data_IF_619657557384
#
_entry.id   IF_619657557384
#
_cell.length_a   1.000
_cell.length_b   1.000
_cell.length_c   1.000
_cell.angle_alpha   90.00
_cell.angle_beta   90.00
_cell.angle_gamma   90.00
#
_symmetry.space_group_name_H-M   'P 1'
#
loop_
_entity.id
_entity.type
_entity.pdbx_description
1 polymer ?
#
# COMPACT_ATOMS: atom_id res chain seq x y z
N UNK A 1 47.58 -7.47 39.32
CA UNK A 1 46.22 -7.66 39.55
C UNK A 1 45.99 -6.92 40.80
N UNK A 2 45.31 -6.30 41.57
CA UNK A 2 45.04 -5.91 42.97
C UNK A 2 44.27 -6.89 44.07
N UNK A 3 44.50 -7.25 44.90
CA UNK A 3 44.12 -8.14 45.94
C UNK A 3 42.23 -7.66 45.68
N UNK A 4 42.10 -6.87 45.40
CA UNK A 4 40.84 -6.69 45.68
C UNK A 4 40.30 -6.97 44.25
N UNK A 5 40.68 -6.62 43.35
CA UNK A 5 40.55 -7.35 41.93
C UNK A 5 39.72 -9.40 41.43
N UNK A 6 41.21 -9.83 42.11
CA UNK A 6 40.86 -11.09 42.53
C UNK A 6 39.80 -11.73 43.25
N UNK A 7 39.79 -10.87 44.37
CA UNK A 7 38.42 -10.92 45.25
C UNK A 7 36.68 -10.92 44.71
N UNK A 8 36.96 -10.21 44.09
CA UNK A 8 35.68 -9.24 43.10
C UNK A 8 35.18 -10.31 41.66
N UNK A 9 36.76 -10.79 41.17
CA UNK A 9 36.49 -11.64 40.47
C UNK A 9 36.35 -13.33 40.78
N UNK A 10 36.91 -13.87 42.11
CA UNK A 10 36.48 -14.87 42.31
C UNK A 10 34.88 -15.24 42.94
N UNK A 11 34.66 -14.07 43.43
CA UNK A 11 32.97 -13.95 43.97
C UNK A 11 31.91 -13.80 42.27
N UNK A 12 32.14 -13.31 41.30
CA UNK A 12 31.96 -13.80 40.55
C UNK A 12 31.55 -14.86 39.24
N UNK A 13 32.57 -15.45 39.93
CA UNK A 13 32.99 -16.68 39.28
C UNK A 13 31.74 -17.85 40.45
N UNK A 14 31.49 -17.91 41.24
CA UNK A 14 31.35 -18.34 42.42
C UNK A 14 29.50 -18.49 42.07
N UNK A 15 29.14 -16.76 41.52
CA UNK A 15 28.26 -16.69 41.14
C UNK A 15 27.33 -17.32 39.54
N UNK A 16 28.84 -17.33 39.03
CA UNK A 16 28.36 -17.68 37.65
C UNK A 16 27.93 -19.28 37.44
N UNK A 17 28.90 -19.91 38.79
CA UNK A 17 28.59 -21.80 38.66
C UNK A 17 27.06 -21.59 39.47
N UNK A 18 26.50 -21.05 40.46
CA UNK A 18 25.38 -21.16 40.38
C UNK A 18 24.34 -20.77 39.98
N UNK A 19 24.61 -19.53 38.98
CA UNK A 19 23.38 -19.41 38.24
C UNK A 19 23.38 -20.32 36.87
N UNK A 20 24.43 -21.19 36.71
CA UNK A 20 24.30 -22.65 35.86
C UNK A 20 23.74 -23.11 36.59
N UNK A 21 24.47 -24.01 37.55
CA UNK A 21 23.85 -24.90 38.51
C UNK A 21 22.10 -24.83 38.60
N UNK A 22 21.71 -23.75 38.65
CA UNK A 22 20.40 -23.88 39.13
C UNK A 22 19.39 -23.39 37.70
N UNK A 23 20.15 -23.06 36.17
CA UNK A 23 19.38 -23.39 35.11
C UNK A 23 19.66 -24.45 34.52
N UNK A 24 20.60 -25.66 35.16
CA UNK A 24 20.56 -26.57 34.46
C UNK A 24 19.65 -27.63 35.28
N UNK A 25 19.47 -27.55 36.82
CA UNK A 25 18.54 -28.13 37.70
C UNK A 25 17.22 -27.91 37.16
N UNK A 26 16.73 -26.47 36.41
CA UNK A 26 15.35 -26.02 36.24
C UNK A 26 15.23 -26.82 34.73
N UNK A 27 15.99 -27.24 33.89
CA UNK A 27 16.20 -27.59 31.87
C UNK A 27 16.47 -29.43 33.00
N UNK A 28 16.60 -29.83 33.60
CA UNK A 28 16.88 -31.28 33.85
C UNK A 28 15.41 -32.29 34.24
N UNK A 29 14.14 -31.18 34.91
CA UNK A 29 13.65 -32.24 35.58
C UNK A 29 11.47 -31.80 34.59
N UNK A 30 11.36 -32.35 33.05
CA UNK A 30 10.22 -32.43 33.05
C UNK A 30 10.33 -34.04 32.37
N UNK A 31 9.66 -35.11 33.24
CA UNK A 31 9.21 -36.20 32.29
C UNK A 31 7.92 -36.88 33.52
N UNK A 32 6.84 -37.38 32.53
CA UNK A 32 5.86 -37.50 33.23
C UNK A 32 4.38 -37.27 34.32
N UNK A 33 3.25 -37.25 33.62
CA UNK A 33 2.14 -37.34 34.63
C UNK A 33 1.15 -36.81 34.83
N UNK A 34 -0.47 -36.66 33.96
CA UNK A 34 -1.33 -36.43 34.28
C UNK A 34 -2.54 -35.26 34.44
N UNK A 35 -3.09 -34.51 34.12
CA UNK A 35 -4.22 -33.84 34.62
C UNK A 35 -4.97 -33.23 35.91
N UNK A 36 -5.34 -31.80 36.25
CA UNK A 36 -6.43 -31.47 36.29
C UNK A 36 -7.01 -29.53 36.30
N UNK A 37 -8.23 -29.40 36.07
CA UNK A 37 -8.44 -28.26 36.00
C UNK A 37 -7.73 -27.24 37.04
N UNK A 38 -7.76 -26.01 37.20
CA UNK A 38 -8.79 -24.54 37.48
C UNK A 38 -8.10 -23.35 37.55
N UNK A 39 -8.73 -22.43 37.69
CA UNK A 39 -8.93 -20.80 37.02
C UNK A 39 -7.84 -20.07 37.91
N UNK A 40 -7.85 -19.02 37.24
CA UNK A 40 -7.50 -17.63 37.56
C UNK A 40 -6.06 -16.68 37.28
N UNK A 41 -5.91 -16.21 36.41
CA UNK A 41 -5.40 -14.93 36.66
C UNK A 41 -3.76 -14.54 37.15
N UNK A 42 -3.58 -13.95 36.38
CA UNK A 42 -3.10 -12.41 36.40
C UNK A 42 -1.43 -12.21 35.60
N UNK A 43 -1.50 -11.19 34.77
CA UNK A 43 0.10 -10.49 34.13
C UNK A 43 1.53 -11.22 34.38
N UNK A 44 2.25 -10.49 33.55
CA UNK A 44 3.40 -10.20 33.27
C UNK A 44 3.54 -10.63 31.73
N UNK A 45 4.01 -9.36 31.45
CA UNK A 45 4.56 -9.14 29.65
C UNK A 45 6.28 -9.45 29.83
N UNK A 46 6.12 -10.77 29.14
CA UNK A 46 7.70 -11.16 28.28
C UNK A 46 7.54 -10.79 26.99
N UNK A 47 8.76 -10.15 27.15
CA UNK A 47 9.28 -9.42 25.08
C UNK A 47 9.83 -10.96 25.12
N UNK A 48 9.53 -11.07 23.55
CA UNK A 48 10.42 -12.03 22.80
C UNK A 48 10.81 -11.25 21.46
N UNK A 49 11.45 -10.55 20.64
CA UNK A 49 11.76 -10.36 19.51
C UNK A 49 12.15 -11.93 18.82
N UNK A 50 10.78 -12.31 17.82
CA UNK A 50 10.79 -13.37 16.83
C UNK A 50 11.31 -12.44 15.39
N UNK A 51 12.76 -13.61 15.61
CA UNK A 51 12.85 -12.83 14.04
C UNK A 51 11.84 -13.73 12.89
N UNK A 52 11.86 -12.81 12.19
CA UNK A 52 10.70 -12.98 10.63
C UNK A 52 11.70 -14.30 9.82
N UNK A 53 11.54 -15.47 10.19
CA UNK A 53 11.89 -16.46 8.58
C UNK A 53 11.42 -16.35 7.83
N UNK A 54 11.90 -16.21 6.35
CA UNK A 54 11.45 -16.02 5.26
C UNK A 54 11.92 -17.56 4.47
N UNK A 55 10.54 -18.17 4.21
CA UNK A 55 10.49 -19.52 3.70
C UNK A 55 10.80 -19.61 1.30
N UNK A 56 12.00 -20.04 1.26
CA UNK A 56 12.59 -19.59 -0.08
C UNK A 56 11.13 -20.46 -1.29
N UNK A 57 11.27 -19.67 -2.29
CA UNK A 57 10.02 -20.17 -3.46
C UNK A 57 11.43 -20.10 -4.49
N UNK A 58 11.34 -21.72 -5.12
CA UNK A 58 11.47 -21.68 -6.65
C UNK A 58 12.65 -21.06 -7.49
N UNK A 59 13.88 -21.79 -7.30
CA UNK A 59 15.10 -21.17 -8.45
C UNK A 59 15.05 -21.94 -9.74
N UNK A 60 14.40 -21.63 -10.63
CA UNK A 60 14.72 -22.38 -12.09
C UNK A 60 15.07 -21.33 -13.31
N UNK A 61 16.13 -20.81 -13.71
CA UNK A 61 16.56 -20.33 -14.83
C UNK A 61 17.80 -20.60 -15.52
N UNK A 62 18.46 -21.29 -16.32
CA UNK A 62 20.15 -21.96 -16.55
C UNK A 62 20.14 -20.46 -17.38
N UNK A 63 21.68 -20.55 -17.04
CA UNK A 63 22.37 -18.97 -17.72
C UNK A 63 22.72 -19.47 -19.27
N UNK A 64 22.99 -18.35 -19.30
CA UNK A 64 23.82 -17.82 -20.84
C UNK A 64 24.20 -16.86 -21.09
N UNK A 65 25.66 -16.90 -21.28
CA UNK A 65 26.99 -15.51 -21.05
C UNK A 65 26.46 -15.22 -22.76
N UNK A 66 27.06 -13.87 -22.67
CA UNK A 66 26.92 -12.75 -23.53
C UNK A 66 27.73 -12.97 -24.98
N UNK A 67 26.76 -12.54 -25.88
CA UNK A 67 27.47 -12.00 -27.11
C UNK A 67 27.74 -10.81 -27.21
N UNK A 68 28.79 -9.91 -27.88
CA UNK A 68 28.90 -8.84 -28.16
C UNK A 68 28.08 -8.33 -29.44
N UNK A 69 28.00 -7.22 -30.03
CA UNK A 69 28.31 -5.98 -31.07
C UNK A 69 28.37 -4.72 -31.16
N UNK A 70 29.13 -4.41 -31.63
CA UNK A 70 29.85 -2.78 -31.68
C UNK A 70 29.43 -1.83 -31.69
N UNK A 71 29.63 -0.68 -31.76
CA UNK A 71 29.20 0.81 -31.80
C UNK A 71 30.14 1.09 -33.03
N UNK A 72 29.22 2.12 -33.63
CA UNK A 72 29.06 3.58 -34.02
C UNK A 72 29.09 3.73 -35.54
N UNK A 73 28.81 5.16 -36.14
CA UNK A 73 28.76 6.53 -35.05
C UNK A 73 27.57 7.35 -35.30
N UNK A 74 27.79 8.58 -35.10
CA UNK A 74 26.99 9.96 -35.46
C UNK A 74 27.43 10.74 -36.83
N UNK A 75 26.54 11.35 -36.96
CA UNK A 75 27.22 12.56 -37.68
C UNK A 75 26.75 13.70 -37.06
N UNK A 76 27.85 15.04 -37.07
CA UNK A 76 27.41 15.89 -36.75
C UNK A 76 27.64 17.26 -38.00
N UNK A 77 26.61 18.34 -38.21
CA UNK A 77 27.38 19.77 -38.29
C UNK A 77 25.91 20.12 -38.68
N UNK A 78 25.68 21.72 -37.98
CA UNK A 78 25.77 22.61 -38.33
C UNK A 78 25.78 23.35 -39.33
N UNK A 79 25.29 24.77 -39.39
CA UNK A 79 25.08 25.74 -38.99
C UNK A 79 24.11 26.32 -39.63
N UNK A 80 23.63 27.98 -39.38
CA UNK A 80 23.45 29.29 -40.20
C UNK A 80 21.96 29.54 -39.23
N UNK A 81 21.78 30.43 -38.52
CA UNK A 81 21.68 31.53 -38.08
C UNK A 81 21.03 32.62 -39.27
N UNK A 82 20.06 33.52 -38.48
CA UNK A 82 19.27 34.51 -39.13
C UNK A 82 18.21 35.13 -37.58
N UNK A 83 19.08 36.31 -37.03
CA UNK A 83 18.49 37.03 -36.64
C UNK A 83 17.49 37.97 -36.64
N UNK A 84 16.41 38.30 -35.58
CA UNK A 84 15.76 39.81 -35.38
C UNK A 84 14.62 39.99 -34.16
N UNK A 85 14.73 40.35 -33.76
CA UNK A 85 14.50 41.82 -32.85
C UNK A 85 13.22 41.30 -31.58
N UNK A 86 13.86 41.93 -30.71
CA UNK A 86 13.15 42.12 -29.40
C UNK A 86 12.33 43.02 -29.80
N UNK A 87 10.57 43.36 -28.69
CA UNK A 87 10.27 44.52 -28.50
C UNK A 87 9.19 43.59 -27.31
N UNK A 88 10.25 44.15 -26.12
CA UNK A 88 8.84 44.67 -24.83
C UNK A 88 8.03 45.20 -25.15
N UNK A 89 6.67 45.04 -24.62
CA UNK A 89 5.83 46.20 -23.71
C UNK A 89 4.94 45.31 -22.77
N UNK A 90 4.65 45.68 -21.27
CA UNK A 90 3.97 45.41 -20.37
C UNK A 90 3.34 47.06 -19.70
N UNK A 91 2.52 47.16 -19.01
CA UNK A 91 0.98 46.32 -19.03
C UNK A 91 0.16 47.84 -19.20
N UNK A 92 -0.89 47.58 -19.35
CA UNK A 92 -2.06 48.36 -18.96
C UNK A 92 -3.75 47.57 -18.48
N UNK A 93 -4.25 48.22 -17.67
CA UNK A 93 -5.54 47.84 -17.26
C UNK A 93 -6.56 48.05 -17.87
N UNK A 94 -7.41 46.76 -17.74
CA UNK A 94 -9.01 46.97 -17.95
C UNK A 94 -10.19 46.24 -17.49
N UNK A 95 -10.67 46.40 -16.21
CA UNK A 95 -11.50 45.99 -15.43
C UNK A 95 -12.60 45.26 -16.53
N UNK A 96 -13.47 44.84 -16.11
CA UNK A 96 -14.30 43.65 -16.75
C UNK A 96 -14.85 42.66 -16.01
N UNK A 97 -15.57 42.82 -14.73
CA UNK A 97 -16.51 41.77 -14.26
C UNK A 97 -17.10 40.65 -15.17
N UNK A 98 -17.39 39.33 -14.99
CA UNK A 98 -18.03 38.51 -15.03
C UNK A 98 -17.56 37.25 -13.97
N UNK A 99 -18.69 37.33 -13.02
CA UNK A 99 -18.55 36.35 -11.45
C UNK A 99 -19.19 35.12 -12.56
N UNK A 100 -19.04 34.05 -12.64
CA UNK A 100 -20.04 32.61 -12.20
C UNK A 100 -18.91 32.25 -11.32
N UNK A 101 -19.11 31.85 -10.15
CA UNK A 101 -19.00 30.79 -9.45
C UNK A 101 -19.70 29.82 -9.25
N UNK A 102 -19.57 28.99 -10.43
CA UNK A 102 -20.12 27.53 -10.17
C UNK A 102 -20.54 27.26 -8.66
N UNK A 103 -21.85 27.85 -7.85
CA UNK A 103 -22.80 26.96 -6.87
C UNK A 103 -22.80 25.59 -7.51
N UNK A 104 -22.08 24.70 -6.57
CA UNK A 104 -22.40 23.07 -6.60
C UNK A 104 -23.28 22.54 -6.88
N UNK A 105 -23.69 22.06 -7.78
CA UNK A 105 -24.88 21.17 -8.12
C UNK A 105 -24.84 20.01 -7.65
N UNK A 106 -26.23 19.77 -7.28
CA UNK A 106 -26.71 18.73 -6.28
C UNK A 106 -26.08 17.47 -7.36
N UNK A 107 -25.62 16.13 -7.05
CA UNK A 107 -25.63 15.06 -7.33
C UNK A 107 -26.30 14.74 -8.42
N UNK A 108 -26.12 13.59 -9.47
CA UNK A 108 -27.01 13.41 -10.35
C UNK A 108 -27.22 11.80 -10.58
N UNK A 109 -26.11 11.32 -9.86
CA UNK A 109 -25.60 9.93 -9.47
C UNK A 109 -24.92 9.87 -8.57
N UNK A 110 -24.60 8.18 -8.20
CA UNK A 110 -23.27 8.19 -7.15
C UNK A 110 -22.15 8.63 -7.48
N UNK A 111 -21.14 8.92 -6.39
CA UNK A 111 -19.93 9.04 -6.61
C UNK A 111 -19.35 8.09 -6.71
N UNK A 112 -18.53 7.41 -7.47
CA UNK A 112 -17.74 5.98 -7.53
C UNK A 112 -16.11 6.08 -6.80
N UNK A 113 -16.19 5.64 -5.89
CA UNK A 113 -14.55 5.55 -5.35
C UNK A 113 -14.15 3.89 -5.95
N UNK A 114 -12.93 3.80 -6.25
CA UNK A 114 -12.40 2.61 -6.86
C UNK A 114 -11.23 2.39 -5.71
N UNK A 115 -11.28 0.85 -5.52
CA UNK A 115 -9.93 0.80 -4.62
C UNK A 115 -9.22 -0.46 -5.55
N UNK A 116 -8.00 -0.87 -5.18
CA UNK A 116 -7.38 -1.92 -5.65
C UNK A 116 -6.03 -2.42 -4.80
N UNK A 117 -5.36 -3.47 -4.92
CA UNK A 117 -4.30 -3.53 -3.96
C UNK A 117 -2.94 -3.70 -4.58
N UNK A 118 -2.30 -4.40 -4.21
CA UNK A 118 -0.45 -3.82 -4.30
C UNK A 118 0.14 -4.00 -6.13
N UNK A 119 0.53 -2.54 -6.78
CA UNK A 119 1.44 -2.76 -7.82
C UNK A 119 2.69 -2.34 -7.81
N UNK A 120 2.88 -3.32 -8.59
CA UNK A 120 4.31 -3.73 -8.90
C UNK A 120 4.89 -3.05 -10.60
N UNK A 121 5.55 -1.71 -10.46
CA UNK A 121 6.21 -1.96 -11.74
C UNK A 121 7.93 -1.31 -12.06
N UNK A 122 8.32 -2.49 -10.72
CA UNK A 122 9.77 -2.79 -10.96
C UNK A 122 10.45 -3.18 -12.27
N UNK A 123 11.21 -2.86 -13.10
CA UNK A 123 11.76 -2.51 -14.40
C UNK A 123 12.63 -3.77 -14.64
N UNK A 124 12.42 -5.53 -13.96
CA UNK A 124 12.71 -6.63 -14.07
C UNK A 124 11.86 -7.34 -13.76
N UNK A 125 10.26 -6.92 -13.20
CA UNK A 125 9.48 -7.47 -13.08
C UNK A 125 9.02 -8.45 -13.86
N UNK A 126 8.20 -9.60 -13.76
CA UNK A 126 6.85 -10.24 -15.11
C UNK A 126 6.42 -9.64 -15.35
N UNK A 127 5.54 -8.39 -14.72
CA UNK A 127 4.39 -7.65 -15.38
C UNK A 127 4.78 -7.14 -16.37
N UNK A 128 5.64 -6.39 -15.68
CA UNK A 128 6.52 -4.99 -16.83
C UNK A 128 6.62 -5.90 -17.54
N UNK A 129 7.65 -6.98 -17.56
CA UNK A 129 8.42 -7.30 -19.09
C UNK A 129 7.06 -8.31 -19.90
N UNK A 130 6.14 -8.35 -19.57
CA UNK A 130 4.91 -8.82 -20.12
C UNK A 130 3.84 -7.60 -20.82
N UNK A 131 4.08 -6.62 -20.10
CA UNK A 131 3.55 -5.27 -21.00
C UNK A 131 4.50 -4.70 -22.16
N UNK A 132 5.71 -4.53 -21.91
CA UNK A 132 6.36 -4.32 -22.84
C UNK A 132 6.58 -5.41 -23.82
N UNK A 133 6.65 -6.53 -23.98
CA UNK A 133 6.22 -7.94 -25.44
C UNK A 133 5.14 -7.56 -25.91
N UNK A 134 3.98 -7.25 -24.81
CA UNK A 134 2.62 -7.31 -25.70
C UNK A 134 2.70 -5.97 -27.00
N UNK A 135 3.03 -4.87 -26.21
CA UNK A 135 3.42 -3.74 -27.07
C UNK A 135 1.61 -3.13 -27.32
N UNK A 136 0.59 -3.27 -26.42
CA UNK A 136 -0.77 -3.15 -26.46
C UNK A 136 -1.43 -2.18 -25.48
N UNK A 137 -0.12 -1.84 -24.78
CA UNK A 137 -0.69 -0.65 -23.44
C UNK A 137 -1.00 -1.26 -22.68
N UNK A 138 -2.29 -0.89 -21.53
CA UNK A 138 -2.81 -1.63 -20.59
C UNK A 138 -3.58 -2.68 -21.13
N UNK A 139 -4.15 -2.64 -22.04
CA UNK A 139 -5.16 -4.14 -22.44
C UNK A 139 -3.93 -5.35 -23.15
N UNK A 140 -2.44 -5.46 -22.91
CA UNK A 140 -1.65 -6.38 -22.86
C UNK A 140 -1.63 -6.86 -21.69
N UNK A 141 -1.96 -6.40 -20.67
CA UNK A 141 -2.05 -7.09 -19.30
C UNK A 141 -3.12 -6.96 -17.85
N UNK A 142 -4.18 -6.41 -18.60
CA UNK A 142 -5.21 -6.14 -17.84
C UNK A 142 -6.54 -6.47 -19.28
N UNK A 143 -7.77 -6.98 -18.42
CA UNK A 143 -8.89 -7.11 -19.43
C UNK A 143 -9.72 -5.75 -19.55
N UNK A 144 -10.25 -5.45 -21.06
CA UNK A 144 -10.78 -4.56 -21.13
C UNK A 144 -12.14 -4.31 -20.38
N UNK A 145 -12.95 -4.90 -20.24
CA UNK A 145 -14.19 -4.82 -18.95
C UNK A 145 -13.40 -4.15 -17.51
N UNK A 146 -12.49 -5.20 -17.00
CA UNK A 146 -12.26 -4.56 -15.90
C UNK A 146 -10.89 -2.70 -15.98
N UNK A 147 -10.62 -2.63 -17.54
CA UNK A 147 -10.17 -1.36 -17.54
C UNK A 147 -11.28 -0.41 -17.77
N UNK A 148 -12.80 -0.26 -18.23
CA UNK A 148 -13.58 0.17 -18.23
C UNK A 148 -13.95 0.38 -16.67
N UNK A 149 -14.01 -0.34 -15.73
CA UNK A 149 -14.60 -0.53 -14.39
C UNK A 149 -13.61 0.83 -13.93
N UNK A 150 -12.40 0.49 -13.98
CA UNK A 150 -11.36 1.21 -13.21
C UNK A 150 -11.53 2.81 -13.61
N UNK A 151 -12.04 2.93 -15.39
CA UNK A 151 -11.46 4.65 -15.84
C UNK A 151 -13.58 4.92 -15.39
N UNK A 152 -14.05 3.96 -15.08
CA UNK A 152 -15.78 5.09 -14.73
C UNK A 152 -16.14 5.25 -13.40
N UNK A 153 -15.11 4.87 -12.20
CA UNK A 153 -14.53 5.71 -11.29
C UNK A 153 -14.15 6.87 -11.26
N UNK A 154 -14.80 7.63 -10.37
CA UNK A 154 -14.77 9.27 -10.21
C UNK A 154 -13.63 9.43 -9.41
N UNK A 155 -13.06 8.39 -8.42
CA UNK A 155 -11.51 8.13 -7.32
C UNK A 155 -10.86 6.97 -7.99
N UNK A 156 -9.86 6.98 -8.34
CA UNK A 156 -9.51 5.57 -8.48
C UNK A 156 -8.14 5.76 -7.72
N UNK A 157 -8.11 4.86 -6.39
CA UNK A 157 -7.05 4.43 -5.88
C UNK A 157 -6.28 3.04 -5.66
N UNK A 158 -4.57 3.35 -5.84
CA UNK A 158 -3.78 1.81 -5.49
C UNK A 158 -2.52 1.88 -4.28
N UNK A 159 -2.73 1.00 -4.18
CA UNK A 159 -1.53 0.58 -3.66
C UNK A 159 0.23 0.70 -4.70
N UNK A 160 0.99 1.23 -4.80
CA UNK A 160 2.28 1.79 -4.85
C UNK A 160 3.75 1.32 -4.57
N UNK A 161 3.86 -0.32 -4.64
CA UNK A 161 4.87 -0.58 -4.13
C UNK A 161 5.96 -0.59 -4.49
N UNK A 162 6.67 0.32 -5.00
CA UNK A 162 8.19 0.50 -5.45
C UNK A 162 8.28 1.91 -5.67
N UNK A 163 9.78 2.09 -5.87
CA UNK A 163 10.46 3.42 -6.05
C UNK A 163 10.21 3.62 -7.81
N UNK A 164 9.74 5.22 -8.09
CA UNK A 164 10.71 5.76 -9.35
C UNK A 164 11.62 6.27 -9.26
N UNK A 165 13.05 5.77 -9.69
CA UNK A 165 13.87 6.83 -9.97
C UNK A 165 15.16 5.91 -11.01
N UNK A 166 15.84 6.48 -11.61
CA UNK A 166 16.92 5.92 -12.26
C UNK A 166 18.45 6.42 -11.38
N UNK A 167 18.05 6.51 -10.02
CA UNK A 167 19.23 6.88 -9.47
C UNK A 167 18.73 5.81 -7.82
N UNK A 168 19.87 6.51 -6.92
CA UNK A 168 19.83 5.87 -5.51
C UNK A 168 20.26 4.62 -5.53
N UNK A 169 20.67 3.76 -4.60
CA UNK A 169 21.37 2.38 -4.11
C UNK A 169 20.19 1.71 -3.38
N UNK A 170 20.57 0.19 -4.00
CA UNK A 170 19.87 -0.64 -3.54
C UNK A 170 20.18 -0.72 -2.19
N UNK A 171 19.30 -0.73 -1.33
CA UNK A 171 19.43 -1.77 0.31
C UNK A 171 19.68 -2.68 0.11
N UNK A 172 21.16 -3.52 0.36
CA UNK A 172 21.46 -4.18 -0.14
C UNK A 172 21.26 -6.10 0.94
N UNK A 173 20.83 -5.23 2.53
CA UNK A 173 20.26 -6.13 3.18
C UNK A 173 18.53 -6.61 3.00
N UNK A 174 17.92 -6.03 1.97
CA UNK A 174 16.82 -6.42 2.09
C UNK A 174 16.15 -7.30 0.81
N UNK A 175 15.98 -8.49 1.12
CA UNK A 175 15.46 -9.65 -0.06
C UNK A 175 15.10 -9.31 -1.20
N UNK A 176 13.76 -8.22 -0.92
CA UNK A 176 13.01 -7.43 -2.24
C UNK A 176 13.10 -6.02 -2.31
N UNK A 177 13.71 -5.95 -3.34
CA UNK A 177 14.07 -4.27 -4.03
C UNK A 177 12.95 -4.23 -4.97
N UNK A 178 12.46 -2.80 -5.34
CA UNK A 178 11.91 -2.27 -6.21
C UNK A 178 11.64 -1.27 -6.81
N UNK A 179 12.75 -1.25 -8.25
CA UNK A 179 12.29 0.32 -8.65
C UNK A 179 11.86 0.26 -10.59
N UNK A 180 11.10 1.27 -10.95
CA UNK A 180 10.77 1.84 -11.98
C UNK A 180 11.38 2.81 -12.35
N UNK A 181 11.79 2.93 -13.71
CA UNK A 181 11.85 4.38 -14.51
C UNK A 181 10.80 5.27 -14.86
N UNK A 182 10.72 6.69 -13.61
CA UNK A 182 9.98 7.79 -14.09
C UNK A 182 8.64 7.48 -15.09
N UNK A 183 9.48 7.01 -16.54
CA UNK A 183 8.68 6.96 -17.86
C UNK A 183 7.25 6.14 -17.65
N UNK A 184 8.18 4.99 -16.40
CA UNK A 184 6.53 4.20 -16.25
C UNK A 184 5.40 4.25 -15.61
N UNK A 185 5.23 5.79 -15.11
CA UNK A 185 4.33 6.51 -14.34
C UNK A 185 3.14 6.55 -15.42
N UNK A 186 3.31 6.41 -16.68
CA UNK A 186 2.35 6.45 -17.83
C UNK A 186 1.79 5.20 -17.94
N UNK A 187 2.15 3.52 -17.19
CA UNK A 187 1.23 2.85 -16.94
C UNK A 187 -0.12 3.24 -15.69
N UNK A 188 0.05 4.04 -14.63
CA UNK A 188 -0.57 4.24 -13.50
C UNK A 188 -1.51 5.37 -14.34
N UNK A 189 -1.39 6.16 -15.18
CA UNK A 189 -2.23 7.14 -15.72
C UNK A 189 -2.99 6.01 -17.33
N UNK A 190 -2.83 4.91 -17.36
CA UNK A 190 -3.47 4.10 -18.61
C UNK A 190 -4.56 3.67 -17.51
N UNK A 191 -3.87 2.94 -16.62
CA UNK A 191 -4.84 2.09 -15.23
C UNK A 191 -5.77 3.30 -15.02
N UNK A 192 -5.86 4.33 -15.03
CA UNK A 192 -6.87 5.85 -14.67
C UNK A 192 -6.74 5.93 -12.96
N UNK A 193 -5.46 6.04 -12.48
CA UNK A 193 -5.14 5.96 -11.01
C UNK A 193 -5.35 7.63 -10.92
N UNK A 194 -6.07 7.65 -9.83
CA UNK A 194 -5.92 9.79 -9.86
C UNK A 194 -4.63 9.56 -8.22
N UNK A 195 -5.00 8.76 -7.32
CA UNK A 195 -3.92 9.44 -6.21
C UNK A 195 -3.75 7.48 -5.56
N UNK A 196 -2.84 7.74 -5.39
CA UNK A 196 -1.77 6.38 -4.53
C UNK A 196 -1.54 6.32 -3.17
N UNK A 197 -0.84 5.06 -2.81
CA UNK A 197 -0.81 5.12 -1.09
C UNK A 197 0.94 4.58 -1.55
N UNK A 198 1.81 5.83 -0.71
CA UNK A 198 3.08 5.56 -0.91
C UNK A 198 3.74 4.34 0.63
N UNK A 199 2.64 4.93 1.51
CA UNK A 199 3.27 4.27 3.00
C UNK A 199 3.66 2.48 2.97
N UNK A 200 4.28 2.17 2.60
CA UNK A 200 4.55 0.65 2.21
C UNK A 200 5.99 0.52 2.67
N UNK A 201 6.65 -0.71 2.75
CA UNK A 201 7.67 -1.36 3.19
C UNK A 201 8.42 -1.43 1.99
N UNK A 202 8.10 -0.50 0.73
CA UNK A 202 9.16 -0.95 -0.46
C UNK A 202 9.26 0.95 -0.87
N UNK A 203 8.46 2.00 -0.74
CA UNK A 203 9.12 2.92 -0.61
C UNK A 203 10.80 4.00 -0.99
N UNK A 204 11.19 3.19 -0.15
CA UNK A 204 12.84 3.19 0.63
C UNK A 204 13.83 2.41 -0.37
N UNK A 205 13.35 1.43 -1.16
CA UNK A 205 14.57 0.53 -1.56
C UNK A 205 15.35 0.86 -1.95
N UNK A 206 15.67 1.97 -2.80
CA UNK A 206 16.79 2.60 -3.66
C UNK A 206 17.23 3.77 -2.58
N UNK A 207 16.60 4.09 -1.23
CA UNK A 207 17.21 5.27 -0.91
C UNK A 207 16.21 7.03 -0.92
N UNK A 208 16.82 7.35 -0.28
CA UNK A 208 15.90 8.92 -0.08
C UNK A 208 16.11 9.57 -1.50
N UNK A 209 17.05 9.22 -2.64
CA UNK A 209 17.28 10.00 -3.51
C UNK A 209 15.84 9.09 -4.33
N UNK A 210 15.70 8.16 -4.20
CA UNK A 210 15.13 7.33 -5.45
C UNK A 210 13.33 7.47 -4.40
N UNK A 211 12.99 7.89 -3.30
CA UNK A 211 11.57 8.33 -2.83
C UNK A 211 11.72 9.82 -3.01
N UNK A 212 12.21 10.45 -3.07
CA UNK A 212 12.67 12.18 -3.72
C UNK A 212 12.09 12.08 -5.71
N UNK A 213 12.71 11.29 -5.93
CA UNK A 213 12.07 10.57 -7.51
C UNK A 213 10.56 10.75 -8.18
N UNK A 214 10.12 9.39 -6.46
CA UNK A 214 9.35 9.24 -6.57
C UNK A 214 8.30 9.91 -6.68
N UNK A 215 8.03 11.29 -5.88
CA UNK A 215 7.41 12.11 -5.31
C UNK A 215 7.55 12.79 -6.83
N UNK A 216 8.62 13.59 -7.28
CA UNK A 216 8.33 14.22 -8.52
C UNK A 216 7.78 13.77 -9.65
N UNK A 217 8.12 12.11 -9.70
CA UNK A 217 7.55 11.62 -10.81
C UNK A 217 5.73 11.31 -10.60
N UNK A 218 5.26 11.66 -9.99
CA UNK A 218 4.31 11.17 -9.60
C UNK A 218 3.28 12.75 -9.63
N UNK A 219 4.30 13.89 -9.04
CA UNK A 219 3.40 15.31 -9.12
C UNK A 219 3.48 15.79 -10.85
N UNK A 220 4.72 15.45 -11.25
CA UNK A 220 5.00 15.70 -13.01
C UNK A 220 3.61 14.95 -13.73
N UNK A 221 2.94 13.62 -13.11
CA UNK A 221 2.47 12.87 -13.72
C UNK A 221 0.74 13.58 -13.54
N UNK A 222 0.90 14.06 -12.54
CA UNK A 222 -0.86 15.05 -11.88
C UNK A 222 -1.38 13.49 -11.23
N UNK A 223 -0.54 12.63 -10.58
CA UNK A 223 -1.31 11.93 -9.78
C UNK A 223 -0.58 11.85 -8.34
N UNK A 224 -1.92 12.42 -7.54
CA UNK A 224 -1.51 12.20 -5.91
C UNK A 224 -1.01 11.66 -5.09
N UNK A 225 -0.43 11.58 -4.00
CA UNK A 225 0.01 10.63 -3.17
C UNK A 225 0.02 10.79 -1.97
N UNK A 226 -0.28 9.69 -1.22
CA UNK A 226 -0.62 9.63 1.02
C UNK A 226 0.04 8.72 1.10
N UNK A 227 0.73 9.05 2.57
CA UNK A 227 1.41 8.12 3.57
C UNK A 227 2.61 8.54 3.62
N UNK A 228 3.55 9.25 2.23
CA UNK A 228 4.79 9.62 2.27
C UNK A 228 4.92 10.83 1.93
N UNK A 229 5.84 11.61 2.34
CA UNK A 229 6.38 12.65 2.11
C UNK A 229 7.94 13.39 2.48
N UNK A 230 8.47 14.60 1.90
CA UNK A 230 9.73 15.00 2.50
C UNK A 230 9.73 15.49 3.87
N UNK A 231 8.79 15.58 4.31
CA UNK A 231 8.91 15.60 5.92
C UNK A 231 7.36 15.27 6.37
N UNK A 232 7.34 15.04 7.41
CA UNK A 232 6.96 14.19 8.90
C UNK A 232 4.98 14.98 8.22
N UNK A 233 4.86 16.49 8.37
CA UNK A 233 3.96 16.85 7.73
C UNK A 233 3.21 16.61 7.00
N UNK A 234 4.22 16.92 5.70
CA UNK A 234 3.70 15.96 4.10
C UNK A 234 3.01 14.82 4.17
N UNK A 235 3.76 14.12 4.79
CA UNK A 235 3.74 12.46 4.77
C UNK A 235 2.19 12.07 5.81
N UNK A 236 2.22 13.29 7.28
CA UNK A 236 0.38 13.01 7.43
C UNK A 236 -0.72 13.38 7.31
N UNK A 237 -0.71 14.38 5.86
CA UNK A 237 -1.17 15.81 5.16
C UNK A 237 -2.11 14.43 4.74
N UNK A 238 -3.78 14.60 4.91
CA UNK A 238 -4.54 14.30 3.63
C UNK A 238 -4.82 15.27 2.88
N UNK A 239 -5.16 14.18 1.47
CA UNK A 239 -5.13 14.49 0.23
C UNK A 239 -7.16 14.71 0.25
N UNK A 240 -7.61 15.53 -0.15
CA UNK A 240 -9.16 15.87 -0.71
C UNK A 240 -9.44 16.06 -2.40
N UNK A 241 -10.64 15.35 -2.40
CA UNK A 241 -10.99 15.89 -3.53
C UNK A 241 -12.63 16.30 -3.27
N UNK A 242 -12.84 17.23 -3.91
CA UNK A 242 -14.35 17.20 -4.18
C UNK A 242 -14.81 17.62 -5.18
N UNK A 243 -16.04 16.88 -5.32
CA UNK A 243 -17.26 16.02 -6.47
C UNK A 243 -18.57 16.50 -6.20
N UNK A 244 -18.73 17.59 -7.28
CA UNK A 244 -20.48 17.90 -6.54
C UNK A 244 -20.53 19.15 -4.99
N UNK A 245 -21.23 18.57 -3.97
CA UNK A 245 -21.55 19.07 -2.97
C UNK A 245 -21.05 18.21 -1.73
N UNK A 246 -20.40 17.40 -2.45
CA UNK A 246 -19.09 16.47 -1.10
C UNK A 246 -17.72 16.72 -1.08
N UNK A 247 -17.16 16.48 -0.15
CA UNK A 247 -15.24 16.16 -0.07
C UNK A 247 -15.25 14.84 0.56
N UNK A 248 -14.29 14.39 -0.01
CA UNK A 248 -13.73 12.91 0.27
C UNK A 248 -11.85 13.36 0.78
N UNK A 249 -11.73 13.02 1.98
CA UNK A 249 -10.32 12.93 2.17
C UNK A 249 -9.94 11.98 2.30
N UNK A 250 -8.59 11.74 1.73
CA UNK A 250 -8.22 10.09 1.43
C UNK A 250 -6.90 10.69 2.70
N UNK A 251 -6.06 9.51 3.76
CA UNK A 251 -5.03 9.46 4.78
C UNK A 251 -4.40 7.74 4.14
N UNK A 252 -2.51 8.02 3.88
CA UNK A 252 -2.36 6.04 4.05
C UNK A 252 -1.30 6.33 5.54
N UNK A 253 -1.21 5.37 5.65
CA UNK A 253 -0.06 4.55 7.04
C UNK A 253 0.60 2.97 6.87
N UNK A 254 1.71 2.87 7.12
CA UNK A 254 2.12 1.69 7.18
C UNK A 254 2.21 1.10 8.38
N UNK A 255 2.20 -0.38 8.57
CA UNK A 255 2.62 -1.21 9.53
C UNK A 255 3.95 -1.91 9.62
N UNK A 256 3.97 -2.13 8.32
CA UNK A 256 5.21 -2.52 7.67
C UNK A 256 6.17 -1.60 7.36
N UNK A 257 7.12 -0.90 8.08
CA UNK A 257 8.11 -0.29 7.57
C UNK A 257 9.60 -0.85 8.00
N UNK A 258 10.63 -1.42 6.69
CA UNK A 258 11.58 -2.04 6.92
C UNK A 258 12.40 -1.70 7.91
N UNK A 259 12.74 -0.26 8.16
CA UNK A 259 13.53 0.14 9.13
C UNK A 259 13.22 1.75 9.76
N UNK A 260 13.39 1.91 11.15
CA UNK A 260 13.07 3.09 11.79
C UNK A 260 13.53 4.96 11.23
N UNK A 261 14.60 4.37 10.22
CA UNK A 261 14.96 6.14 9.76
C UNK A 261 13.93 5.93 8.39
N UNK A 262 13.22 5.03 8.11
CA UNK A 262 12.44 5.35 6.82
C UNK A 262 11.10 5.86 7.37
N UNK A 263 10.96 6.21 8.43
CA UNK A 263 9.59 6.99 8.61
C UNK A 263 10.33 8.50 8.89
N UNK A 264 9.24 9.41 8.01
CA UNK A 264 9.57 10.67 8.00
C UNK A 264 9.66 11.24 9.25
N UNK A 265 10.48 12.56 9.52
CA UNK A 265 10.73 13.56 10.46
C UNK A 265 10.42 15.08 9.99
N UNK A 266 10.71 15.90 10.79
CA UNK A 266 10.75 17.22 10.49
C UNK A 266 11.31 17.63 9.58
N UNK A 267 12.88 16.93 9.45
CA UNK A 267 13.41 17.13 8.71
C UNK A 267 13.99 15.91 7.78
N UNK A 268 13.19 14.95 7.68
CA UNK A 268 13.57 13.96 6.76
C UNK A 268 12.70 13.42 5.73
N UNK A 269 12.72 13.15 4.77
CA UNK A 269 11.96 12.38 3.74
C UNK A 269 11.72 11.18 4.51
N UNK A 270 9.91 10.32 4.52
CA UNK A 270 10.19 8.74 4.79
C UNK A 270 8.42 8.93 4.61
N UNK A 271 7.69 7.86 5.14
CA UNK A 271 6.44 7.39 4.93
C UNK A 271 6.25 7.29 6.68
N UNK A 272 4.83 8.28 7.10
CA UNK A 272 3.86 7.74 7.94
C UNK A 272 3.83 6.28 8.48
N UNK A 273 4.13 5.86 9.71
CA UNK A 273 3.42 4.51 10.07
C UNK A 273 2.38 4.74 11.43
N UNK A 274 2.00 3.61 11.62
CA UNK A 274 0.78 3.09 12.41
C UNK A 274 1.37 1.87 13.22
N UNK A 275 2.36 1.55 13.94
CA UNK A 275 2.77 0.60 15.17
C UNK A 275 2.18 1.12 16.15
N UNK A 276 2.39 2.50 16.39
CA UNK A 276 1.61 3.37 17.62
C UNK A 276 0.35 4.32 16.35
N UNK A 277 -0.85 3.97 16.51
CA UNK A 277 -1.75 4.63 15.77
C UNK A 277 -1.70 6.23 15.91
N UNK A 278 -1.86 6.62 17.02
CA UNK A 278 -1.98 7.89 17.79
C UNK A 278 -1.66 9.29 16.56
N UNK A 279 -0.24 9.18 15.74
CA UNK A 279 -0.54 9.61 14.99
C UNK A 279 -1.12 9.90 13.50
N UNK A 280 -1.71 8.50 13.11
CA UNK A 280 -2.70 8.23 11.97
C UNK A 280 -3.84 8.08 12.58
N UNK A 281 -4.56 8.61 13.42
CA UNK A 281 -5.44 8.85 14.16
C UNK A 281 -6.03 10.33 14.21
N UNK A 282 -4.49 10.98 14.61
CA UNK A 282 -4.80 12.47 14.39
C UNK A 282 -4.83 13.00 12.67
N UNK A 283 -4.06 12.27 11.74
CA UNK A 283 -4.49 12.35 10.13
C UNK A 283 -5.60 12.29 9.99
N UNK A 284 -6.49 11.40 10.25
CA UNK A 284 -7.73 10.47 10.04
C UNK A 284 -9.02 11.83 10.62
N UNK A 285 -8.81 12.36 11.83
CA UNK A 285 -9.43 13.26 12.79
C UNK A 285 -9.51 14.69 11.86
N UNK A 286 -8.21 15.16 11.16
CA UNK A 286 -8.08 16.70 10.78
C UNK A 286 -8.40 16.06 9.25
N UNK A 287 -8.73 15.00 8.74
CA UNK A 287 -9.69 14.36 7.29
C UNK A 287 -11.06 14.82 7.50
N UNK A 288 -11.70 14.16 8.81
CA UNK A 288 -12.80 14.27 9.15
C UNK A 288 -13.15 15.40 9.55
N UNK A 289 -12.34 16.61 9.76
CA UNK A 289 -12.91 17.90 10.14
C UNK A 289 -12.64 18.72 8.97
N UNK A 290 -12.37 17.91 8.02
CA UNK A 290 -12.59 19.04 6.23
C UNK A 290 -13.40 18.36 5.39
N UNK A 291 -13.90 17.13 5.73
CA UNK A 291 -14.54 16.21 4.29
C UNK A 291 -15.56 15.54 4.83
N UNK A 292 -16.55 15.63 3.98
CA UNK A 292 -17.57 14.49 4.21
C UNK A 292 -17.94 12.71 5.06
N UNK A 293 -16.81 12.58 3.75
CA UNK A 293 -15.91 11.30 3.52
C UNK A 293 -14.85 10.81 4.16
N UNK A 294 -14.31 9.79 4.78
CA UNK A 294 -12.80 9.91 4.83
C UNK A 294 -12.48 8.73 4.93
N UNK A 295 -11.16 8.33 3.79
CA UNK A 295 -10.83 7.17 3.14
C UNK A 295 -9.36 6.73 4.36
N UNK A 296 -9.46 5.57 5.09
CA UNK A 296 -8.05 5.42 5.62
C UNK A 296 -7.21 4.49 4.86
N UNK A 297 -6.33 4.05 4.06
CA UNK A 297 -5.87 2.70 3.15
C UNK A 297 -4.79 2.65 4.20
N UNK A 298 -4.24 1.59 4.02
CA UNK A 298 -3.76 0.69 5.12
C UNK A 298 -2.50 -0.16 4.86
N UNK A 299 -1.57 -0.58 5.13
CA UNK A 299 -0.29 -1.47 4.23
C UNK A 299 -0.12 -1.91 5.77
N UNK A 300 -0.18 -3.42 5.88
CA UNK A 300 0.15 -4.53 6.85
C UNK A 300 -0.45 -5.76 6.95
N UNK A 301 -0.45 -6.32 8.15
CA UNK A 301 -0.88 -7.26 8.11
C UNK A 301 0.54 -8.65 8.04
N UNK A 302 0.22 -9.63 7.41
CA UNK A 302 1.34 -10.88 7.24
C UNK A 302 0.75 -11.44 6.18
N UNK A 303 2.34 -11.07 5.44
CA UNK A 303 2.22 -12.02 4.10
C UNK A 303 1.74 -12.78 3.56
N UNK A 304 0.79 -13.50 2.84
CA UNK A 304 -0.15 -14.81 2.64
C UNK A 304 -0.96 -15.57 3.25
N UNK A 305 -1.31 -14.67 4.52
CA UNK A 305 -2.08 -14.64 5.54
C UNK A 305 -3.71 -14.33 4.82
N UNK A 306 -4.60 -15.45 4.84
CA UNK A 306 -5.87 -14.52 4.30
C UNK A 306 -6.94 -14.45 5.47
N UNK A 307 -6.44 -14.83 7.16
CA UNK A 307 -6.64 -14.13 7.75
C UNK A 307 -6.50 -12.93 8.75
N UNK A 308 -7.09 -11.85 8.72
CA UNK A 308 -6.47 -10.99 9.47
C UNK A 308 -6.26 -11.06 10.92
N UNK A 309 -5.22 -10.77 11.70
CA UNK A 309 -4.51 -11.15 12.32
C UNK A 309 -4.95 -9.70 13.66
N UNK A 310 -4.73 -10.07 14.79
CA UNK A 310 -5.50 -9.31 15.55
C UNK A 310 -5.61 -8.22 15.58
N UNK A 311 -4.16 -7.44 15.39
CA UNK A 311 -4.06 -5.90 15.55
C UNK A 311 -4.25 -5.56 14.49
N UNK A 312 -4.66 -5.93 12.93
CA UNK A 312 -5.57 -5.46 11.77
C UNK A 312 -6.86 -5.36 12.26
N UNK A 313 -7.43 -5.78 13.06
CA UNK A 313 -8.89 -5.82 13.30
C UNK A 313 -9.16 -4.80 14.54
N UNK A 314 -8.22 -4.52 15.36
CA UNK A 314 -8.12 -3.47 16.40
C UNK A 314 -7.96 -2.43 15.86
N UNK A 315 -7.09 -1.59 14.79
CA UNK A 315 -6.40 -0.99 14.27
C UNK A 315 -7.59 -0.37 13.71
N UNK A 316 -8.68 -1.24 12.61
CA UNK A 316 -9.61 -0.80 11.86
C UNK A 316 -10.45 -0.41 12.13
N UNK A 317 -10.76 -0.62 13.49
CA UNK A 317 -11.87 -0.33 14.29
C UNK A 317 -11.82 1.17 14.79
N UNK A 318 -10.25 1.03 15.52
CA UNK A 318 -9.91 2.12 15.93
C UNK A 318 -10.14 3.39 14.75
N UNK A 319 -9.28 3.43 13.73
CA UNK A 319 -9.71 4.05 12.72
C UNK A 319 -10.92 4.63 12.62
N UNK A 320 -12.31 3.74 12.03
CA UNK A 320 -13.63 3.96 12.01
C UNK A 320 -14.36 4.84 13.04
N UNK A 321 -13.28 4.35 14.44
CA UNK A 321 -13.85 5.31 15.82
C UNK A 321 -13.25 6.84 15.48
N UNK A 322 -11.91 6.78 14.97
CA UNK A 322 -11.00 8.23 15.12
C UNK A 322 -11.71 9.34 13.95
N UNK A 323 -13.17 8.90 12.67
CA UNK A 323 -13.68 9.50 12.38
C UNK A 323 -13.27 8.51 10.50
N UNK A 324 -12.87 7.72 10.21
CA UNK A 324 -12.94 7.21 8.95
C UNK A 324 -14.12 6.58 8.75
N UNK A 325 -14.48 6.60 7.17
CA UNK A 325 -15.63 5.90 6.35
C UNK A 325 -15.52 4.90 6.36
N UNK A 326 -14.12 4.64 5.09
CA UNK A 326 -13.92 3.25 4.45
C UNK A 326 -12.62 2.81 5.34
N UNK A 327 -12.33 1.83 5.53
CA UNK A 327 -10.90 1.36 6.05
C UNK A 327 -10.45 0.26 4.75
N UNK A 328 -9.30 0.80 4.13
CA UNK A 328 -8.87 -0.31 2.50
C UNK A 328 -7.75 -0.84 3.13
N UNK A 329 -7.17 -2.00 2.84
CA UNK A 329 -6.07 -2.42 3.76
C UNK A 329 -5.25 -3.26 2.08
N UNK A 330 -4.07 -3.31 2.50
CA UNK A 330 -2.70 -3.97 1.51
C UNK A 330 -2.00 -4.22 2.46
N UNK A 331 -0.91 -5.33 1.34
CA UNK A 331 0.22 -5.62 2.05
C UNK A 331 0.53 -7.60 1.88
N UNK A 332 -0.73 -8.11 2.62
CA UNK A 332 -0.72 -9.74 2.34
C UNK A 332 -0.64 -10.26 1.25
N UNK A 333 -0.39 -9.61 0.04
CA UNK A 333 -0.17 -9.67 -1.31
C UNK A 333 -1.52 -11.23 -1.70
N UNK A 334 -2.78 -11.50 -0.62
CA UNK A 334 -3.68 -12.40 -0.87
C UNK A 334 -4.92 -11.68 -0.41
N UNK A 335 -5.83 -11.52 -1.13
CA UNK A 335 -7.02 -11.32 -0.47
C UNK A 335 -7.55 -11.46 1.26
N UNK A 336 -7.85 -10.54 1.96
CA UNK A 336 -8.37 -10.65 3.19
C UNK A 336 -9.56 -10.66 3.06
N UNK A 337 -10.71 -10.82 4.43
CA UNK A 337 -12.32 -10.64 4.24
C UNK A 337 -12.34 -9.25 4.16
N UNK A 338 -13.66 -8.94 4.12
CA UNK A 338 -14.59 -7.68 4.55
C UNK A 338 -15.42 -7.59 5.62
N UNK A 339 -14.90 -6.79 6.63
CA UNK A 339 -16.27 -6.79 7.79
C UNK A 339 -16.41 -5.15 7.67
N UNK A 340 -18.21 -5.13 8.56
CA UNK A 340 -18.72 -4.05 9.05
C UNK A 340 -18.64 -3.68 10.20
N UNK A 341 -18.46 -2.63 10.38
CA UNK A 341 -17.89 -1.90 11.98
C UNK A 341 -18.72 -0.68 12.01
N UNK A 342 -20.32 -0.56 12.24
CA UNK A 342 -20.88 0.37 12.89
C UNK A 342 -21.48 0.86 11.40
N UNK A 343 -21.41 0.12 10.73
CA UNK A 343 -22.39 0.28 9.23
C UNK A 343 -21.64 0.58 8.32
N UNK A 344 -19.91 0.45 8.54
CA UNK A 344 -19.06 0.86 7.97
C UNK A 344 -18.03 -0.29 7.41
N UNK A 345 -17.63 0.08 6.21
CA UNK A 345 -16.97 -1.50 5.68
C UNK A 345 -15.21 -1.12 6.04
N UNK A 346 -15.13 -2.23 6.28
CA UNK A 346 -13.25 -2.69 6.57
C UNK A 346 -13.03 -3.64 5.27
N UNK A 347 -11.94 -3.53 4.18
CA UNK A 347 -11.64 -4.63 3.82
C UNK A 347 -10.16 -4.64 3.78
N UNK A 348 -9.90 -5.84 4.37
CA UNK A 348 -8.45 -6.10 5.63
C UNK A 348 -7.47 -6.10 4.18
N UNK A 349 -7.71 -6.36 3.08
CA UNK A 349 -6.69 -6.75 1.94
C UNK A 349 -7.27 -6.76 0.33
N UNK A 350 -6.90 -6.64 -0.32
CA UNK A 350 -7.34 -6.43 -1.59
C UNK A 350 -6.47 -6.86 -2.67
N UNK A 351 -5.14 -8.05 -1.71
CA UNK A 351 -4.18 -8.45 -2.65
C UNK A 351 -3.44 -7.67 -3.80
N UNK A 352 -2.93 -9.14 -4.31
CA UNK A 352 -1.89 -8.09 -5.60
C UNK A 352 -3.15 -8.11 -6.63
N UNK A 353 -2.88 -6.75 -7.30
CA UNK A 353 -3.51 -6.43 -8.27
C UNK A 353 -2.90 -6.77 -9.44
N UNK A 354 -1.80 -6.12 -9.44
CA UNK A 354 -0.75 -6.55 -10.47
C UNK A 354 0.84 -6.58 -10.34
N UNK A 355 1.65 -7.86 -9.48
CA UNK A 355 2.90 -7.30 -9.20
C UNK A 355 3.41 -8.97 -9.13
N UNK A 356 2.90 -10.42 -9.49
CA UNK A 356 3.65 -11.05 -9.72
C UNK A 356 3.06 -12.26 -10.99
N UNK A 357 3.28 -13.24 -11.21
CA UNK A 357 3.14 -14.07 -11.86
C UNK A 357 2.38 -15.57 -11.63
N UNK A 358 1.65 -15.13 -10.70
CA UNK A 358 1.29 -16.03 -9.49
C UNK A 358 -0.43 -16.17 -9.83
N UNK A 359 -1.48 -17.10 -10.24
CA UNK A 359 -2.41 -17.24 -10.16
C UNK A 359 -2.78 -17.35 -8.97
N UNK A 360 -4.08 -15.78 -8.68
CA UNK A 360 -4.42 -15.40 -7.30
C UNK A 360 -5.41 -14.96 -7.31
N UNK A 361 -6.62 -14.80 -6.59
CA UNK A 361 -7.23 -13.97 -6.23
C UNK A 361 -7.12 -12.60 -5.88
N UNK A 362 -7.63 -11.68 -6.43
CA UNK A 362 -7.20 -10.01 -5.94
C UNK A 362 -9.32 -9.52 -6.37
N UNK A 363 -8.98 -8.32 -5.92
CA UNK A 363 -10.40 -7.26 -6.17
C UNK A 363 -10.03 -6.02 -6.75
N UNK A 364 -11.21 -5.11 -7.31
CA UNK A 364 -11.78 -4.22 -7.41
C UNK A 364 -12.77 -4.07 -6.73
N UNK A 365 -12.03 -2.94 -5.16
CA UNK A 365 -13.62 -2.52 -4.74
C UNK A 365 -13.99 -1.28 -5.01
N UNK A 366 -14.97 -1.39 -5.13
CA UNK A 366 -16.21 -0.02 -5.50
C UNK A 366 -16.73 0.52 -4.40
N UNK A 367 -16.81 2.28 -4.44
CA UNK A 367 -17.25 2.41 -3.03
C UNK A 367 -18.76 3.36 -3.82
N UNK A 368 -19.60 3.34 -3.34
CA UNK A 368 -20.99 3.95 -4.41
C UNK A 368 -21.11 5.12 -3.55
N UNK A 369 -20.82 6.18 -2.95
CA UNK A 369 -21.32 7.43 -2.28
C UNK A 369 -22.81 7.79 -2.97
N UNK A 370 -23.91 7.63 -2.31
CA UNK A 370 -25.14 7.61 -3.04
C UNK A 370 -25.44 9.63 -2.86
N UNK A 371 -26.37 10.49 -3.65
CA UNK A 371 -26.46 11.68 -3.04
C UNK A 371 -27.34 11.82 -1.61
N UNK A 372 -28.05 11.20 -1.21
CA UNK A 372 -28.59 10.75 -0.44
C UNK A 372 -27.60 10.69 1.44
N UNK A 373 -26.17 10.84 0.75
CA UNK A 373 -25.55 10.54 1.66
C UNK A 373 -25.21 8.89 2.23
N UNK A 374 -26.06 7.62 1.70
CA UNK A 374 -25.98 6.68 1.78
C UNK A 374 -24.47 5.74 1.47
N UNK A 375 -23.97 4.70 1.25
CA UNK A 375 -23.03 4.00 0.21
C UNK A 375 -23.40 2.80 0.19
N UNK A 376 -22.92 2.31 -0.53
CA UNK A 376 -23.19 1.04 -1.09
C UNK A 376 -21.79 0.26 -1.69
N UNK A 377 -21.79 -0.88 -1.22
CA UNK A 377 -20.36 -1.72 -1.20
C UNK A 377 -19.99 -2.59 -2.39
N UNK A 378 -19.32 -2.45 -3.14
CA UNK A 378 -18.82 -3.56 -4.09
C UNK A 378 -17.82 -4.65 -4.59
N UNK A 379 -17.50 -5.48 -3.87
CA UNK A 379 -16.49 -6.25 -4.86
C UNK A 379 -16.36 -6.90 -6.09
N UNK A 380 -15.82 -5.97 -6.67
CA UNK A 380 -15.51 -6.84 -8.05
C UNK A 380 -14.35 -8.15 -7.89
N UNK A 381 -15.07 -9.38 -9.09
CA UNK A 381 -14.07 -10.03 -8.78
C UNK A 381 -12.66 -10.12 -9.52
N UNK A 382 -11.84 -10.56 -9.24
CA UNK A 382 -10.68 -10.22 -10.31
C UNK A 382 -9.88 -11.65 -9.69
N UNK A 383 -8.93 -11.40 -10.64
CA UNK A 383 -8.05 -12.87 -11.06
C UNK A 383 -7.03 -12.26 -11.75
N UNK A 384 -5.47 -12.50 -11.14
CA UNK A 384 -4.51 -12.39 -11.73
C UNK A 384 -4.25 -13.96 -12.40
N UNK A 385 -3.46 -13.99 -13.69
CA UNK A 385 -3.06 -15.34 -13.88
C UNK A 385 -2.04 -15.52 -14.95
N UNK A 386 -0.83 -15.55 -14.44
CA UNK A 386 0.16 -15.37 -15.67
C UNK A 386 0.48 -13.92 -16.00
N UNK A 387 0.81 -13.20 -15.24
CA UNK A 387 0.86 -11.58 -15.02
C UNK A 387 -0.28 -10.79 -16.05
N UNK A 388 -1.63 -11.47 -16.40
CA UNK A 388 -2.60 -10.90 -16.60
C UNK A 388 -3.55 -10.69 -15.52
N UNK A 389 -4.08 -10.10 -15.70
CA UNK A 389 -5.13 -9.41 -14.80
C UNK A 389 -6.53 -9.04 -15.14
N UNK A 390 -7.22 -10.18 -15.03
CA UNK A 390 -9.02 -9.94 -15.46
C UNK A 390 -10.48 -9.77 -14.58
N UNK A 391 -11.22 -9.12 -14.86
CA UNK A 391 -12.57 -9.60 -14.35
C UNK A 391 -13.00 -11.03 -14.48
N UNK A 392 -13.30 -11.67 -13.09
CA UNK A 392 -13.90 -12.53 -13.42
C UNK A 392 -15.48 -12.57 -14.13
N UNK A 393 -15.63 -13.38 -15.11
CA UNK A 393 -16.89 -13.14 -15.90
C UNK A 393 -17.68 -14.10 -15.89
N UNK A 394 -17.38 -15.17 -16.07
CA UNK A 394 -17.94 -16.73 -15.97
C UNK A 394 -18.75 -16.73 -14.66
N UNK A 395 -19.84 -17.22 -14.39
CA UNK A 395 -20.78 -17.02 -13.67
C UNK A 395 -20.34 -18.15 -12.66
N UNK A 396 -19.69 -19.44 -12.43
CA UNK A 396 -19.29 -20.31 -11.75
C UNK A 396 -17.93 -19.77 -11.48
N UNK A 397 -17.05 -19.24 -12.16
CA UNK A 397 -16.20 -18.63 -11.47
C UNK A 397 -16.16 -17.55 -10.25
N UNK A 398 -17.63 -17.16 -10.91
CA UNK A 398 -17.79 -15.53 -9.86
C UNK A 398 -18.60 -16.33 -8.63
N UNK A 399 -19.19 -17.38 -8.57
CA UNK A 399 -19.98 -18.05 -7.14
C UNK A 399 -18.36 -18.81 -6.59
N UNK A 400 -18.09 -19.64 -7.36
CA UNK A 400 -16.45 -19.74 -6.30
C UNK A 400 -15.81 -18.40 -5.99
N UNK A 401 -15.72 -17.54 -6.07
CA UNK A 401 -15.13 -16.59 -5.75
C UNK A 401 -15.63 -15.75 -4.63
N UNK A 402 -17.23 -15.39 -4.47
CA UNK A 402 -17.57 -14.92 -3.41
C UNK A 402 -17.99 -16.03 -2.73
N UNK A 403 -18.04 -17.57 -2.89
CA UNK A 403 -17.83 -18.27 -2.01
C UNK A 403 -16.53 -18.25 -0.96
N UNK A 404 -15.33 -18.26 -1.80
CA UNK A 404 -14.40 -17.90 -1.09
C UNK A 404 -14.07 -16.96 -0.65
N UNK A 405 -14.55 -15.86 -0.60
CA UNK A 405 -14.86 -14.80 -0.31
C UNK A 405 -15.84 -14.24 1.37
N UNK A 406 -16.93 -15.11 0.95
CA UNK A 406 -17.90 -14.94 1.89
C UNK A 406 -16.69 -15.89 3.29
N UNK A 407 -16.00 -17.10 2.86
CA UNK A 407 -15.63 -17.71 4.07
C UNK A 407 -14.66 -17.01 4.62
N UNK A 408 -14.06 -16.09 4.35
CA UNK A 408 -12.84 -15.52 5.14
C UNK A 408 -13.04 -13.86 5.23
N UNK A 409 -14.41 -13.54 5.18
CA UNK A 409 -15.10 -12.43 5.53
C UNK A 409 -15.80 -12.46 7.09
N UNK A 410 -16.49 -11.35 7.54
CA UNK A 410 -17.08 -11.44 8.97
C UNK A 410 -18.32 -10.67 8.49
N UNK A 411 -19.31 -10.90 8.90
CA UNK A 411 -20.74 -10.36 9.23
C UNK A 411 -20.77 -9.84 8.02
N UNK A 412 -20.56 -10.16 6.90
CA UNK A 412 -21.36 -10.02 5.83
C UNK A 412 -21.55 -11.14 5.00
N UNK A 413 -22.84 -10.77 3.61
CA UNK A 413 -23.17 -11.47 2.64
C UNK A 413 -22.49 -10.49 1.05
N UNK A 414 -22.48 -11.31 0.44
CA UNK A 414 -22.53 -11.24 -1.35
C UNK A 414 -23.22 -11.75 -2.03
N UNK A 415 -23.94 -11.09 -2.67
CA UNK A 415 -25.10 -10.99 -4.03
C UNK A 415 -24.10 -11.58 -4.99
N UNK A 416 -25.21 -12.05 -6.31
CA UNK A 416 -24.46 -12.36 -7.39
C UNK A 416 -23.68 -11.22 -8.18
N UNK A 417 -23.83 -9.78 -7.95
CA UNK A 417 -23.13 -8.97 -8.83
C UNK A 417 -22.22 -8.38 -7.94
N UNK A 418 -21.34 -8.54 -6.46
CA UNK A 418 -20.68 -8.93 -5.69
C UNK A 418 -20.89 -7.72 -4.85
N UNK A 419 -22.26 -6.99 -4.80
CA UNK A 419 -22.50 -6.42 -3.51
C UNK A 419 -22.37 -6.76 -2.27
N UNK A 420 -22.06 -5.99 -0.93
CA UNK A 420 -21.66 -6.34 0.24
C UNK A 420 -22.21 -5.74 1.58
N UNK A 421 -23.37 -6.90 2.13
CA UNK A 421 -24.30 -6.10 2.69
C UNK A 421 -23.75 -6.57 4.10
N UNK A 422 -23.83 -5.53 5.54
CA UNK A 422 -23.87 -6.26 6.96
C UNK A 422 -25.13 -7.23 7.02
N UNK A 423 -24.32 -8.69 7.86
CA UNK A 423 -25.52 -9.06 8.34
C UNK A 423 -26.22 -8.91 9.42
N UNK A 424 -27.72 -9.14 9.39
CA UNK A 424 -28.42 -8.72 10.88
C UNK A 424 -28.44 -9.55 11.87
#
# INVERSE_FOLDING_TARGET
>A
MSRKLTKILLVLIVILIAVSAVAYIKNSGSGSGQKKEDKQVSDSFDNNVTEVSEAPADTSSPEEKPSSFETDPVPANNENVNDSDEKKDDPDESSGQNDETKTGDSLIGPIVLAFAGDVNLDENSKPVARYDKENKGILGVFSQDLVDEMNNADIFMLNNEFAYSTRGARIKEKSFTFRAHPKRVEILKEMGADIVSLANNHALDYGVDALLDTFTTLEEAGIDYVGAGRNMERAKAPVYYTIGDKTIGFVAASRVIYAMDWYATDDRPGMIGTYDPALFVTSIKEAKENSDYVVAFVHWGIEREHKPVEYQKVLAKTYIDAGADFVIGCHPHVMQGIEFYKGKPIAYSLGNYWFNSSKRESGLLKIYINPDGTFDVQLLPVMNDNTYTYMITDEKEKEAYYKFMTNISFNVEYDKDGFVTEKQ
#
